data_IF_766620675345
#
_entry.id   IF_766620675345
#
_cell.length_a   1.000
_cell.length_b   1.000
_cell.length_c   1.000
_cell.angle_alpha   90.00
_cell.angle_beta   90.00
_cell.angle_gamma   90.00
#
_symmetry.space_group_name_H-M   'P 1'
#
loop_
_entity.id
_entity.type
_entity.pdbx_description
1 polymer ?
#
# COMPACT_ATOMS: atom_id res chain seq x y z
N UNK A 1 -29.34 -21.86 -28.52
CA UNK A 1 -28.49 -20.80 -28.77
C UNK A 1 -27.65 -20.97 -29.66
N UNK A 2 -27.12 -20.58 -30.73
CA UNK A 2 -25.91 -20.78 -31.90
C UNK A 2 -24.78 -21.12 -31.63
N UNK A 3 -24.49 -21.84 -31.63
CA UNK A 3 -22.92 -22.51 -31.47
C UNK A 3 -22.28 -21.44 -32.77
N UNK A 4 -21.48 -20.92 -32.45
CA UNK A 4 -20.59 -20.02 -33.60
C UNK A 4 -19.11 -21.06 -33.86
N UNK A 5 -19.02 -22.00 -34.86
CA UNK A 5 -17.95 -22.56 -34.98
C UNK A 5 -16.96 -21.43 -35.73
N UNK A 6 -15.82 -21.23 -35.20
CA UNK A 6 -14.68 -20.16 -35.18
C UNK A 6 -13.76 -21.07 -36.98
N UNK A 7 -14.22 -21.22 -37.67
CA UNK A 7 -13.22 -21.24 -38.66
C UNK A 7 -12.27 -20.72 -38.65
N UNK A 8 -10.52 -21.21 -38.22
CA UNK A 8 -9.57 -21.09 -38.43
C UNK A 8 -8.88 -21.09 -39.82
N UNK A 9 -8.79 -20.50 -40.91
CA UNK A 9 -8.18 -20.38 -42.44
C UNK A 9 -6.57 -20.96 -42.02
N UNK A 10 -6.58 -22.53 -42.10
CA UNK A 10 -4.80 -22.28 -42.34
C UNK A 10 -4.74 -22.25 -43.90
N UNK A 11 -3.44 -21.15 -43.95
CA UNK A 11 -2.44 -21.07 -45.28
C UNK A 11 -1.47 -22.26 -44.80
N UNK A 12 -1.54 -22.96 -45.79
CA UNK A 12 -0.39 -24.30 -46.09
C UNK A 12 0.64 -23.43 -46.82
N UNK A 13 1.79 -23.34 -46.12
CA UNK A 13 2.99 -22.66 -47.07
C UNK A 13 4.35 -23.77 -47.20
N UNK A 14 4.72 -23.73 -47.96
CA UNK A 14 5.73 -24.60 -48.11
C UNK A 14 6.65 -25.50 -47.69
N UNK A 15 6.80 -26.40 -47.14
CA UNK A 15 8.05 -27.17 -46.73
C UNK A 15 9.38 -26.97 -46.61
N UNK A 16 9.80 -26.72 -46.00
CA UNK A 16 11.36 -26.19 -45.59
C UNK A 16 11.40 -27.04 -44.48
N UNK A 17 12.32 -27.73 -44.46
CA UNK A 17 12.86 -28.58 -43.63
C UNK A 17 13.16 -28.36 -42.31
N UNK A 18 12.03 -28.04 -41.32
CA UNK A 18 12.67 -27.41 -39.91
C UNK A 18 11.09 -28.08 -39.41
N UNK A 19 11.67 -28.16 -37.83
CA UNK A 19 10.84 -29.22 -37.52
C UNK A 19 9.54 -29.02 -37.37
N UNK A 20 8.34 -30.49 -37.10
CA UNK A 20 7.19 -30.02 -37.13
C UNK A 20 6.90 -29.26 -36.09
N UNK A 21 5.97 -28.11 -36.51
CA UNK A 21 5.26 -27.61 -35.64
C UNK A 21 4.04 -27.97 -35.02
N UNK A 22 4.07 -28.41 -33.71
CA UNK A 22 3.09 -29.20 -33.02
C UNK A 22 1.80 -27.81 -32.32
N UNK A 23 0.86 -27.55 -32.17
CA UNK A 23 -0.17 -26.82 -32.03
C UNK A 23 -0.95 -27.55 -30.58
N UNK A 24 -0.72 -26.27 -29.62
CA UNK A 24 -1.05 -26.96 -28.05
C UNK A 24 -2.05 -25.95 -27.57
N UNK A 25 -3.20 -25.97 -27.17
CA UNK A 25 -3.78 -25.35 -26.22
C UNK A 25 -3.59 -25.19 -24.73
N UNK A 26 -3.39 -24.38 -24.14
CA UNK A 26 -3.57 -24.27 -22.62
C UNK A 26 -4.83 -23.34 -22.24
N UNK A 27 -5.24 -23.20 -20.97
CA UNK A 27 -6.23 -22.64 -20.14
C UNK A 27 -5.46 -22.19 -19.15
N UNK A 28 -5.78 -20.51 -19.14
CA UNK A 28 -4.95 -19.89 -18.18
C UNK A 28 -5.90 -19.93 -17.13
N UNK A 29 -5.54 -19.86 -15.66
CA UNK A 29 -6.62 -19.84 -14.23
C UNK A 29 -6.70 -18.11 -14.24
N UNK A 30 -6.59 -17.88 -13.25
CA UNK A 30 -6.48 -16.39 -12.54
C UNK A 30 -5.73 -15.13 -12.87
N UNK A 31 -4.26 -16.45 -13.42
CA UNK A 31 -3.27 -15.33 -13.72
C UNK A 31 -3.92 -14.03 -15.10
N UNK A 32 -2.84 -12.68 -14.76
CA UNK A 32 -3.37 -12.27 -16.23
C UNK A 32 -2.82 -12.59 -17.70
N UNK A 33 -3.30 -12.48 -18.59
CA UNK A 33 -3.43 -13.11 -19.39
C UNK A 33 -2.29 -12.25 -20.51
N UNK A 34 -2.03 -11.20 -19.84
CA UNK A 34 -0.87 -11.04 -20.67
C UNK A 34 0.87 -11.20 -20.22
N UNK A 35 0.47 -11.06 -18.90
CA UNK A 35 1.68 -11.61 -18.37
C UNK A 35 2.24 -13.12 -18.60
N UNK A 36 1.13 -13.81 -18.64
CA UNK A 36 1.55 -15.16 -19.13
C UNK A 36 1.68 -15.43 -20.55
N UNK A 37 1.14 -14.65 -21.59
CA UNK A 37 1.31 -14.23 -22.84
C UNK A 37 2.95 -14.62 -22.91
N UNK A 38 3.41 -13.29 -22.59
CA UNK A 38 4.87 -12.58 -22.51
C UNK A 38 5.77 -13.57 -21.90
N UNK A 39 5.56 -14.33 -20.81
CA UNK A 39 6.51 -15.72 -19.79
C UNK A 39 6.60 -16.60 -20.78
N UNK A 40 5.86 -16.74 -21.55
CA UNK A 40 5.48 -17.85 -22.36
C UNK A 40 6.15 -17.77 -24.13
N UNK A 41 5.96 -16.81 -24.45
CA UNK A 41 6.96 -16.01 -25.55
C UNK A 41 8.03 -16.26 -25.37
N UNK A 42 8.49 -15.57 -24.18
CA UNK A 42 10.15 -15.46 -23.69
C UNK A 42 10.77 -17.30 -23.95
N UNK A 43 9.71 -18.23 -23.82
CA UNK A 43 10.14 -19.50 -23.43
C UNK A 43 10.42 -20.19 -25.07
N UNK A 44 10.08 -19.36 -25.90
CA UNK A 44 9.73 -20.06 -27.12
C UNK A 44 10.39 -20.10 -27.82
N UNK A 45 10.54 -21.03 -29.69
CA UNK A 45 11.88 -21.15 -30.34
C UNK A 45 11.40 -19.67 -30.84
N UNK A 46 12.49 -19.14 -31.76
CA UNK A 46 12.32 -17.96 -33.03
C UNK A 46 11.44 -17.89 -33.86
N UNK A 47 10.70 -19.49 -34.47
CA UNK A 47 9.51 -19.87 -34.91
C UNK A 47 7.85 -20.04 -34.23
N UNK A 48 7.98 -19.73 -32.79
CA UNK A 48 7.17 -20.14 -32.34
C UNK A 48 6.24 -18.95 -32.11
N UNK A 49 4.51 -18.72 -32.28
CA UNK A 49 3.48 -18.57 -31.97
C UNK A 49 2.92 -18.32 -31.11
N UNK A 50 1.88 -17.34 -30.37
CA UNK A 50 1.37 -17.19 -29.50
C UNK A 50 -0.14 -16.48 -30.08
N UNK A 51 -1.25 -17.22 -29.68
CA UNK A 51 -2.64 -16.61 -30.02
C UNK A 51 -3.47 -16.48 -28.91
N UNK A 52 -3.29 -15.33 -28.18
CA UNK A 52 -4.31 -15.18 -26.56
C UNK A 52 -5.99 -15.08 -27.25
N UNK A 53 -6.57 -16.14 -27.11
CA UNK A 53 -8.07 -15.67 -26.67
C UNK A 53 -8.57 -15.37 -25.42
N UNK A 54 -8.51 -14.02 -25.40
CA UNK A 54 -9.07 -13.17 -23.88
C UNK A 54 -10.29 -14.23 -23.27
N UNK A 55 -11.73 -14.25 -24.41
CA UNK A 55 -13.01 -14.27 -23.66
C UNK A 55 -12.86 -15.77 -22.87
N UNK A 56 -12.13 -16.82 -23.77
CA UNK A 56 -12.48 -18.20 -22.95
C UNK A 56 -11.01 -18.35 -22.02
N UNK A 57 -10.30 -17.41 -22.00
CA UNK A 57 -8.82 -17.35 -21.03
C UNK A 57 -8.41 -18.67 -21.51
N UNK A 58 -7.43 -18.74 -23.01
CA UNK A 58 -6.74 -19.81 -23.38
C UNK A 58 -5.88 -18.69 -23.99
N UNK A 59 -4.64 -19.87 -24.34
CA UNK A 59 -3.11 -19.61 -25.09
C UNK A 59 -3.11 -20.75 -25.69
N UNK A 60 -3.34 -20.77 -27.24
CA UNK A 60 -2.91 -21.23 -28.24
C UNK A 60 -1.56 -20.78 -28.45
N UNK A 61 -0.50 -22.08 -28.20
CA UNK A 61 1.14 -22.27 -28.68
C UNK A 61 1.17 -22.81 -29.24
N UNK A 62 2.06 -22.43 -30.64
CA UNK A 62 2.77 -23.19 -31.76
C UNK A 62 3.74 -23.23 -32.02
N UNK A 63 4.65 -24.06 -31.37
CA UNK A 63 6.09 -24.32 -31.35
C UNK A 63 7.01 -26.04 -31.84
N UNK A 64 8.08 -25.61 -32.05
CA UNK A 64 8.46 -27.48 -32.11
C UNK A 64 8.42 -27.87 -30.36
N UNK A 65 8.20 -29.63 -30.96
CA UNK A 65 7.61 -30.13 -30.06
C UNK A 65 8.48 -30.54 -28.46
N UNK A 66 9.68 -29.48 -28.61
CA UNK A 66 10.93 -29.70 -27.49
C UNK A 66 10.62 -28.40 -26.41
N UNK A 67 9.79 -27.65 -27.12
CA UNK A 67 9.72 -26.31 -26.39
C UNK A 67 8.24 -26.35 -25.13
N UNK A 68 7.25 -27.37 -26.63
CA UNK A 68 6.06 -26.99 -25.91
C UNK A 68 5.49 -27.59 -23.82
N UNK A 69 6.62 -27.79 -23.57
CA UNK A 69 6.62 -29.22 -22.24
C UNK A 69 6.89 -27.74 -21.47
N UNK A 70 8.07 -26.99 -21.75
CA UNK A 70 8.23 -25.49 -21.34
C UNK A 70 6.98 -24.57 -20.96
N UNK A 71 6.30 -24.33 -22.18
CA UNK A 71 5.41 -23.68 -22.07
C UNK A 71 4.18 -24.38 -21.10
N UNK A 72 3.94 -25.64 -20.81
CA UNK A 72 3.18 -26.23 -20.27
C UNK A 72 3.65 -25.75 -18.80
N UNK A 73 4.78 -26.13 -18.72
CA UNK A 73 5.17 -25.71 -17.10
C UNK A 73 5.09 -24.18 -16.51
N UNK A 74 5.35 -23.50 -17.55
CA UNK A 74 5.36 -22.20 -16.99
C UNK A 74 3.24 -21.69 -16.85
N UNK A 75 2.55 -22.15 -17.75
CA UNK A 75 1.53 -22.01 -17.60
C UNK A 75 0.96 -22.74 -16.17
N UNK A 76 1.47 -23.63 -15.71
CA UNK A 76 1.10 -24.78 -15.01
C UNK A 76 1.91 -24.12 -13.27
N UNK A 77 2.64 -23.44 -13.42
CA UNK A 77 3.19 -22.45 -12.75
C UNK A 77 2.46 -21.12 -12.13
N UNK A 78 1.92 -20.60 -13.05
CA UNK A 78 1.14 -19.72 -13.32
C UNK A 78 -0.20 -19.87 -12.40
N UNK A 79 -0.97 -21.37 -12.60
CA UNK A 79 -2.16 -22.00 -12.34
C UNK A 79 -1.98 -22.13 -11.09
N UNK A 80 -1.07 -22.53 -10.87
CA UNK A 80 -0.58 -22.99 -9.16
C UNK A 80 -1.71 -22.16 -8.36
N UNK A 81 -2.52 -22.47 -6.85
CA UNK A 81 -3.18 -21.83 -6.72
C UNK A 81 -2.28 -20.93 -5.40
N UNK A 82 -2.57 -19.74 -5.51
CA UNK A 82 -1.63 -19.10 -4.53
C UNK A 82 -2.13 -18.56 -3.32
N UNK A 83 -1.93 -19.26 -1.68
CA UNK A 83 -2.39 -18.97 -0.72
C UNK A 83 -2.57 -17.61 -0.04
N UNK A 84 -4.01 -17.33 0.77
CA UNK A 84 -4.06 -16.54 1.10
C UNK A 84 -3.29 -15.53 2.41
N UNK A 85 -3.03 -14.50 2.81
CA UNK A 85 -2.27 -14.06 3.67
C UNK A 85 -3.28 -13.26 4.41
N UNK A 86 -3.35 -13.32 5.38
CA UNK A 86 -3.51 -12.73 6.75
C UNK A 86 -2.15 -11.65 7.26
N UNK A 87 -2.62 -10.35 6.75
CA UNK A 87 -1.22 -9.31 7.22
C UNK A 87 -1.76 -8.49 8.20
N UNK A 88 -1.30 -8.25 9.26
CA UNK A 88 -1.82 -7.53 10.38
C UNK A 88 -0.78 -6.17 10.41
N UNK A 89 -1.21 -5.23 10.58
CA UNK A 89 -0.54 -3.89 10.92
C UNK A 89 -1.17 -3.40 12.40
N UNK A 90 -0.09 -2.90 12.93
CA UNK A 90 -0.10 -2.50 13.98
C UNK A 90 0.63 -1.17 14.61
N UNK A 91 -0.20 0.07 14.83
CA UNK A 91 0.19 1.21 15.18
C UNK A 91 0.15 1.76 16.42
N UNK A 92 1.43 1.91 16.89
CA UNK A 92 1.83 2.27 18.06
C UNK A 92 1.59 3.76 18.42
N UNK A 93 0.49 4.43 18.70
CA UNK A 93 0.49 5.60 18.85
C UNK A 93 0.52 6.17 20.16
N UNK A 94 2.09 6.63 20.66
CA UNK A 94 2.34 7.28 22.08
C UNK A 94 2.24 8.78 22.35
N UNK A 95 1.12 9.31 22.52
CA UNK A 95 0.93 10.45 23.13
C UNK A 95 1.01 10.78 24.26
N UNK A 96 1.83 12.08 24.48
CA UNK A 96 2.12 13.00 25.48
C UNK A 96 1.88 14.26 25.65
N UNK A 97 0.42 14.09 26.47
CA UNK A 97 0.39 15.93 26.25
C UNK A 97 0.89 16.19 27.78
N UNK A 98 2.07 17.14 27.50
CA UNK A 98 2.50 18.15 28.19
C UNK A 98 1.91 19.51 28.51
N UNK A 99 0.59 19.83 28.95
CA UNK A 99 0.06 21.14 29.05
C UNK A 99 0.54 22.06 30.36
N UNK A 100 1.82 22.26 29.76
CA UNK A 100 2.16 23.62 30.91
C UNK A 100 1.40 25.33 30.86
N UNK A 101 -0.20 25.17 31.96
CA UNK A 101 -0.27 26.62 31.91
C UNK A 101 0.50 27.44 33.39
N UNK A 102 0.86 28.64 33.16
CA UNK A 102 1.12 29.30 33.81
C UNK A 102 0.08 30.67 33.50
N UNK A 103 -0.94 30.83 34.90
CA UNK A 103 -1.78 31.91 34.55
C UNK A 103 -1.10 32.69 35.62
N UNK A 104 -1.14 34.13 35.28
CA UNK A 104 -0.97 35.06 36.00
C UNK A 104 -2.22 36.12 36.50
N UNK A 105 -2.98 36.24 37.61
CA UNK A 105 -4.00 37.13 37.99
C UNK A 105 -3.29 38.39 38.85
N UNK A 106 -3.85 38.91 38.39
CA UNK A 106 -3.92 39.96 39.85
C UNK A 106 -4.87 41.78 39.67
N UNK A 107 -5.61 41.71 41.00
CA UNK A 107 -6.68 42.85 40.76
C UNK A 107 -6.96 44.15 41.21
N UNK A 108 -6.82 45.14 41.04
CA UNK A 108 -6.87 46.64 41.16
C UNK A 108 -8.58 47.25 40.94
N UNK A 109 -9.30 47.55 42.10
CA UNK A 109 -10.12 48.50 42.11
C UNK A 109 -11.57 47.48 41.49
N UNK A 110 -12.05 46.59 41.87
CA UNK A 110 -13.66 46.50 41.63
C UNK A 110 -13.52 45.61 40.21
N UNK A 111 -12.99 45.60 39.49
CA UNK A 111 -13.03 44.23 38.47
C UNK A 111 -12.20 42.78 38.54
N UNK A 112 -13.07 41.82 38.13
CA UNK A 112 -13.04 40.44 38.32
C UNK A 112 -11.08 40.38 38.20
N UNK A 113 -10.77 39.18 39.24
CA UNK A 113 -9.79 38.61 38.99
C UNK A 113 -9.49 37.39 39.99
N UNK A 114 -9.57 36.20 39.56
CA UNK A 114 -9.86 35.14 40.16
C UNK A 114 -8.36 34.24 40.81
N UNK A 115 -8.29 33.24 42.31
CA UNK A 115 -9.43 33.18 42.91
C UNK A 115 -8.77 32.08 44.35
N UNK A 116 -8.17 32.21 45.48
CA UNK A 116 -8.14 32.04 47.03
C UNK A 116 -6.86 31.97 47.58
N UNK A 117 -7.04 31.70 49.40
CA UNK A 117 -7.99 31.55 50.57
C UNK A 117 -7.28 32.30 51.50
N UNK A 118 -6.98 34.02 51.57
CA UNK A 118 -8.01 34.02 52.90
C UNK A 118 -7.70 35.74 52.98
N UNK A 119 -8.22 36.82 53.39
CA UNK A 119 -8.62 37.98 52.60
C UNK A 119 -8.00 39.11 53.82
N UNK A 120 -6.92 39.88 52.57
CA UNK A 120 -6.50 41.21 52.46
C UNK A 120 -6.19 42.17 51.44
N UNK A 121 -6.30 43.67 51.50
CA UNK A 121 -6.79 44.08 50.31
C UNK A 121 -6.32 43.69 48.89
N UNK A 122 -5.00 43.71 49.00
CA UNK A 122 -3.77 43.30 47.53
C UNK A 122 -3.15 41.94 47.84
N UNK A 123 -3.23 41.49 46.64
CA UNK A 123 -2.75 39.91 46.27
C UNK A 123 -2.79 39.37 45.43
N UNK A 124 -1.73 38.71 44.89
CA UNK A 124 -0.78 38.26 43.45
C UNK A 124 -1.50 37.11 43.16
N UNK A 125 -2.07 36.53 42.10
CA UNK A 125 -2.31 34.46 42.30
C UNK A 125 -1.54 34.08 40.89
N UNK A 126 -0.55 33.08 41.29
CA UNK A 126 0.21 32.47 40.24
C UNK A 126 -0.24 30.69 40.47
N UNK A 127 -0.87 30.96 39.45
CA UNK A 127 -1.18 29.20 39.09
C UNK A 127 -0.15 28.71 38.20
N UNK A 128 0.53 27.64 38.46
CA UNK A 128 0.80 26.79 37.63
C UNK A 128 0.53 25.46 37.54
N UNK A 129 -0.04 25.14 36.58
CA UNK A 129 -0.75 23.72 36.25
C UNK A 129 0.42 22.99 34.69
N UNK A 130 0.48 21.68 36.16
CA UNK A 130 1.56 20.96 34.98
C UNK A 130 0.27 19.72 35.35
N UNK A 131 0.02 18.93 34.01
CA UNK A 131 -1.07 18.31 33.59
C UNK A 131 0.37 17.21 32.74
N UNK A 132 0.50 16.43 33.13
CA UNK A 132 0.78 15.04 32.04
C UNK A 132 -0.42 14.31 31.99
N UNK A 133 -0.49 13.89 30.91
CA UNK A 133 -1.63 13.12 30.12
C UNK A 133 -0.70 12.09 29.24
N UNK A 134 -1.06 10.76 30.09
CA UNK A 134 -0.59 10.30 28.47
C UNK A 134 -1.03 9.20 28.18
N UNK A 135 -1.10 9.25 26.82
CA UNK A 135 -2.68 8.44 25.63
C UNK A 135 -1.92 7.45 24.69
N UNK A 136 -2.14 6.12 25.30
CA UNK A 136 -1.49 5.49 24.08
C UNK A 136 -2.60 5.19 23.26
N UNK A 137 -2.77 5.32 21.75
CA UNK A 137 -3.51 4.77 21.35
C UNK A 137 -2.99 3.39 20.04
N UNK A 138 -3.53 2.18 20.33
CA UNK A 138 -3.51 1.10 19.39
C UNK A 138 -4.31 0.88 18.39
N UNK A 139 -3.60 0.74 17.06
CA UNK A 139 -4.68 0.58 16.32
C UNK A 139 -4.38 -0.48 15.70
N UNK A 140 -4.87 -1.70 15.50
CA UNK A 140 -4.65 -2.98 14.71
C UNK A 140 -5.71 -2.89 13.74
N UNK A 141 -5.11 -2.93 12.17
CA UNK A 141 -5.58 -3.42 11.38
C UNK A 141 -5.24 -4.50 10.59
N UNK A 142 -6.19 -5.80 9.84
CA UNK A 142 -5.61 -6.51 9.04
C UNK A 142 -6.51 -6.40 7.84
N UNK A 143 -5.90 -7.20 6.80
CA UNK A 143 -6.80 -8.02 5.42
C UNK A 143 -6.06 -9.06 5.07
N UNK A 144 -6.87 -9.72 4.40
CA UNK A 144 -6.67 -10.83 3.76
C UNK A 144 -6.31 -10.42 2.08
N UNK A 145 -4.76 -11.31 1.75
CA UNK A 145 -4.62 -10.69 0.29
C UNK A 145 -3.87 -12.06 -0.19
N UNK A 146 -4.52 -12.26 -1.33
CA UNK A 146 -4.09 -13.85 -2.37
C UNK A 146 -2.10 -13.07 -2.61
N UNK A 147 -1.65 -14.84 -2.35
CA UNK A 147 0.16 -13.95 -2.21
C UNK A 147 -0.12 -13.64 -3.95
N UNK A 148 1.20 -12.17 -3.76
CA UNK A 148 1.50 -11.52 -5.07
C UNK A 148 0.71 -10.37 -5.55
N UNK A 149 -0.83 -10.58 -4.31
CA UNK A 149 -1.70 -9.04 -4.91
C UNK A 149 -1.51 -7.75 -3.76
N UNK A 150 -2.31 -7.15 -4.19
CA UNK A 150 -1.68 -5.80 -3.57
C UNK A 150 -3.10 -5.35 -2.71
N UNK A 151 -3.58 -5.11 -1.86
CA UNK A 151 -4.42 -4.33 -1.17
C UNK A 151 -3.47 -3.40 0.34
N UNK A 152 -4.87 -2.13 0.24
CA UNK A 152 -4.32 -1.22 1.37
C UNK A 152 -5.32 -1.25 2.64
N UNK A 153 -4.78 -0.94 3.48
CA UNK A 153 -4.61 -0.55 4.79
C UNK A 153 -4.99 1.15 4.65
N UNK A 154 -6.07 2.03 5.53
CA UNK A 154 -6.04 2.61 5.68
C UNK A 154 -5.48 3.26 7.29
N UNK A 155 -4.26 4.84 6.97
CA UNK A 155 -3.44 4.58 8.55
C UNK A 155 -4.34 5.79 9.22
N UNK A 156 -5.11 6.94 8.19
CA UNK A 156 -5.56 8.19 8.77
C UNK A 156 -6.98 8.39 7.93
N UNK A 157 -7.83 8.73 8.36
CA UNK A 157 -9.05 9.22 7.93
C UNK A 157 -8.88 10.82 6.89
N UNK A 158 -8.14 12.16 8.01
CA UNK A 158 -8.00 12.94 7.23
C UNK A 158 -6.83 13.29 7.64
N UNK A 159 -5.70 14.08 6.80
CA UNK A 159 -3.84 14.25 7.12
C UNK A 159 -4.45 15.67 7.18
N UNK A 160 -3.53 16.49 8.38
CA UNK A 160 -3.99 17.56 8.61
C UNK A 160 -2.65 18.73 7.75
N UNK A 161 -2.13 17.68 6.97
CA UNK A 161 -1.13 18.82 5.94
C UNK A 161 -1.13 18.17 4.55
N UNK A 162 -2.26 18.39 4.45
CA UNK A 162 -2.82 18.54 2.66
C UNK A 162 -1.58 19.12 1.64
N UNK A 163 -1.30 20.51 2.38
CA UNK A 163 -0.09 21.26 1.34
C UNK A 163 1.20 20.46 1.26
N UNK A 164 1.51 19.97 2.57
CA UNK A 164 2.82 19.17 2.49
C UNK A 164 3.26 17.80 1.43
N UNK A 165 2.04 17.27 1.34
CA UNK A 165 1.72 15.80 0.59
C UNK A 165 1.55 16.42 -0.81
N UNK A 166 1.05 17.56 -1.21
CA UNK A 166 0.96 18.07 -2.47
C UNK A 166 2.24 18.45 -3.07
N UNK A 167 2.96 19.20 -2.33
CA UNK A 167 4.20 19.70 -2.71
C UNK A 167 5.17 18.45 -2.78
N UNK A 168 5.32 17.51 -1.77
CA UNK A 168 6.27 16.80 -1.68
C UNK A 168 5.90 15.76 -3.02
N UNK A 169 4.48 15.39 -3.59
CA UNK A 169 4.13 14.49 -5.17
C UNK A 169 4.79 15.69 -5.96
N UNK A 170 4.05 17.08 -5.81
CA UNK A 170 4.78 17.90 -7.03
C UNK A 170 6.01 17.58 -7.10
N UNK A 171 7.16 17.76 -6.23
CA UNK A 171 8.78 17.66 -6.41
C UNK A 171 9.53 16.30 -6.78
N UNK A 172 8.50 15.13 -6.56
CA UNK A 172 8.68 13.79 -7.36
C UNK A 172 8.03 13.42 -8.57
N UNK A 173 7.05 14.48 -9.15
CA UNK A 173 6.49 14.55 -10.57
C UNK A 173 5.45 13.79 -10.46
N UNK A 174 5.03 13.05 -9.31
CA UNK A 174 3.51 12.68 -9.04
C UNK A 174 2.38 13.28 -9.69
N UNK A 175 2.31 14.51 -9.69
CA UNK A 175 1.40 15.38 -10.09
C UNK A 175 1.67 16.15 -11.30
N UNK A 176 1.00 16.84 -12.18
CA UNK A 176 1.67 17.62 -13.55
C UNK A 176 1.00 18.68 -13.92
N UNK A 177 0.09 19.16 -12.85
CA UNK A 177 -0.84 20.25 -12.91
C UNK A 177 -0.88 21.26 -11.86
N UNK A 178 -0.65 22.53 -12.46
CA UNK A 178 -0.35 23.53 -10.80
C UNK A 178 -2.13 24.33 -10.69
N UNK A 179 -2.75 23.60 -11.20
CA UNK A 179 -4.80 23.73 -11.29
C UNK A 179 -5.11 23.02 -10.06
N UNK A 180 -4.34 21.68 -9.69
CA UNK A 180 -5.34 20.51 -9.23
C UNK A 180 -5.01 20.91 -7.50
N UNK A 181 -5.80 22.00 -7.04
CA UNK A 181 -5.85 22.44 -5.46
C UNK A 181 -6.57 20.76 -4.91
N UNK A 182 -5.58 20.47 -4.24
CA UNK A 182 -5.61 18.84 -2.98
C UNK A 182 -7.03 19.91 -1.74
N UNK A 183 -7.96 19.11 -1.72
CA UNK A 183 -8.78 19.28 -0.57
C UNK A 183 -9.19 18.96 0.71
N UNK A 184 -9.10 17.44 0.49
CA UNK A 184 -9.20 16.52 1.42
C UNK A 184 -8.12 15.72 1.01
N UNK A 185 -7.61 14.57 1.77
CA UNK A 185 -6.48 13.57 1.84
C UNK A 185 -6.61 12.37 3.09
N UNK A 186 -6.36 11.34 2.59
CA UNK A 186 -6.68 10.26 3.20
C UNK A 186 -5.52 9.79 3.23
N UNK A 187 -4.48 9.14 4.42
CA UNK A 187 -3.55 8.39 4.15
C UNK A 187 -3.81 6.60 4.57
N UNK A 188 -2.92 6.05 3.63
CA UNK A 188 -3.02 4.87 3.19
C UNK A 188 -1.63 3.74 2.81
N UNK A 189 -2.01 2.36 3.37
CA UNK A 189 -0.42 2.21 3.14
C UNK A 189 -1.10 0.87 1.93
N UNK A 190 -0.58 1.13 1.11
CA UNK A 190 -0.30 -0.35 0.07
C UNK A 190 0.39 -1.42 0.39
N UNK A 191 -0.46 -2.87 1.04
CA UNK A 191 0.59 -4.11 1.05
C UNK A 191 0.73 -4.93 0.03
N UNK A 192 1.76 -5.86 -0.46
CA UNK A 192 2.00 -6.90 -1.24
C UNK A 192 2.29 -8.32 -0.48
N UNK A 193 2.03 -8.99 -0.22
CA UNK A 193 2.60 -10.46 0.70
C UNK A 193 2.83 -11.12 -0.71
N UNK A 194 4.23 -11.30 -0.74
CA UNK A 194 4.63 -13.04 -1.46
C UNK A 194 4.91 -14.26 -0.81
N UNK A 195 4.42 -15.31 -0.58
CA UNK A 195 5.03 -16.33 0.20
C UNK A 195 6.24 -16.73 -0.48
N UNK A 196 7.20 -17.07 0.05
CA UNK A 196 8.38 -17.88 -0.17
C UNK A 196 8.71 -18.93 0.42
N UNK A 197 8.30 -20.29 0.38
CA UNK A 197 8.32 -21.38 1.42
C UNK A 197 7.83 -20.49 3.02
N UNK A 198 8.72 -20.81 3.81
CA UNK A 198 8.29 -20.67 5.01
C UNK A 198 8.12 -19.01 5.77
N UNK A 199 8.90 -18.13 4.79
CA UNK A 199 8.75 -17.18 4.97
C UNK A 199 8.01 -16.17 3.63
N UNK A 200 7.17 -15.13 4.37
CA UNK A 200 6.23 -14.09 3.60
C UNK A 200 7.22 -12.80 3.49
N UNK A 201 7.55 -12.47 1.99
CA UNK A 201 7.56 -11.08 1.53
C UNK A 201 6.89 -10.07 2.00
N UNK A 202 6.59 -9.13 2.51
CA UNK A 202 5.58 -8.14 2.57
C UNK A 202 6.48 -6.77 2.21
N UNK A 203 6.07 -6.62 0.66
CA UNK A 203 6.29 -5.19 0.24
C UNK A 203 5.03 -3.89 0.87
N UNK A 204 5.52 -2.98 1.05
CA UNK A 204 4.56 -1.97 2.01
C UNK A 204 5.34 -0.10 1.78
N UNK A 205 3.97 0.33 0.79
CA UNK A 205 4.46 1.70 0.20
C UNK A 205 3.19 2.32 1.16
N UNK A 206 3.33 4.39 0.88
CA UNK A 206 2.70 4.90 1.53
C UNK A 206 2.16 4.98 0.24
N UNK A 207 0.42 5.16 0.32
CA UNK A 207 -0.31 5.91 -0.58
C UNK A 207 -1.44 7.20 -0.08
N UNK A 208 -1.75 7.97 -0.54
CA UNK A 208 -2.21 9.37 -0.03
C UNK A 208 -3.80 8.94 -1.37
N UNK A 209 -5.09 8.98 -0.49
CA UNK A 209 -5.78 9.18 -1.34
C UNK A 209 -6.81 11.00 -1.26
N UNK A 210 -6.69 11.15 -2.17
CA UNK A 210 -7.08 12.93 -2.43
C UNK A 210 -8.53 13.13 -3.25
N UNK A 211 -8.98 14.66 -3.80
CA UNK A 211 -10.24 14.36 -4.37
C UNK A 211 -9.58 15.53 -4.90
N UNK A 212 -9.68 14.89 -5.94
CA UNK A 212 -9.43 16.55 -7.33
C UNK A 212 -10.98 15.86 -8.47
N UNK A 213 -11.26 17.30 -8.74
CA UNK A 213 -12.53 17.57 -9.59
C UNK A 213 -13.70 16.69 -9.16
N UNK A 214 -14.01 16.59 -7.98
CA UNK A 214 -14.71 15.48 -7.42
C UNK A 214 -14.78 13.71 -7.82
N UNK A 215 -13.49 13.57 -8.15
CA UNK A 215 -13.05 12.39 -8.60
C UNK A 215 -11.88 11.79 -7.32
N UNK A 216 -12.07 10.67 -7.41
CA UNK A 216 -11.09 10.39 -5.78
C UNK A 216 -9.72 9.80 -6.69
N UNK A 217 -8.20 10.19 -6.62
CA UNK A 217 -7.06 9.92 -6.80
C UNK A 217 -6.29 9.22 -6.05
N UNK A 218 -5.26 8.14 -6.51
CA UNK A 218 -4.51 7.66 -5.58
C UNK A 218 -3.12 7.81 -5.72
N UNK A 219 -2.34 8.07 -4.86
CA UNK A 219 -0.89 8.47 -5.06
C UNK A 219 -0.17 7.14 -4.53
N UNK A 220 0.72 6.95 -5.26
CA UNK A 220 1.61 5.78 -5.17
C UNK A 220 3.04 6.17 -5.02
N UNK A 221 3.65 6.37 -3.73
CA UNK A 221 5.06 6.60 -3.68
C UNK A 221 5.61 5.22 -3.59
N UNK A 222 5.53 5.14 -4.54
CA UNK A 222 6.49 3.44 -4.48
C UNK A 222 7.90 3.58 -4.36
N UNK A 223 8.41 4.93 -5.00
CA UNK A 223 9.97 5.20 -4.32
C UNK A 223 10.26 5.12 -2.83
N UNK A 224 9.12 5.32 -2.23
CA UNK A 224 9.76 4.67 -0.55
C UNK A 224 8.92 3.40 -0.25
N UNK A 225 8.96 2.58 -1.09
CA UNK A 225 9.17 1.31 -0.55
C UNK A 225 9.63 0.96 0.31
N UNK A 226 9.21 -0.07 1.68
CA UNK A 226 10.02 -0.80 2.51
C UNK A 226 9.22 -2.15 2.36
N UNK A 227 10.32 -3.41 2.08
CA UNK A 227 10.15 -4.69 1.68
C UNK A 227 10.53 -5.60 3.65
N UNK A 228 9.92 -5.95 3.95
CA UNK A 228 10.25 -6.92 5.09
C UNK A 228 9.88 -8.17 5.05
N UNK A 229 10.69 -9.10 5.33
CA UNK A 229 10.55 -10.48 5.60
C UNK A 229 9.96 -11.10 6.74
N UNK A 230 9.19 -11.63 6.80
CA UNK A 230 8.43 -12.49 8.21
C UNK A 230 8.65 -14.09 8.13
N UNK A 231 8.98 -14.34 8.88
CA UNK A 231 8.55 -15.73 8.96
C UNK A 231 6.72 -16.05 9.25
N UNK A 232 5.79 -16.56 9.14
CA UNK A 232 4.86 -16.93 8.75
C UNK A 232 4.50 -17.09 10.56
N UNK A 233 3.24 -16.27 10.66
CA UNK A 233 3.35 -15.84 12.13
C UNK A 233 3.59 -14.87 13.03
N UNK A 234 5.05 -14.48 12.68
CA UNK A 234 5.97 -13.79 13.47
C UNK A 234 5.65 -12.20 13.22
N UNK A 235 6.38 -11.45 14.25
CA UNK A 235 6.01 -9.69 13.87
C UNK A 235 7.45 -9.70 14.12
N UNK A 236 7.18 -7.97 13.07
CA UNK A 236 8.51 -7.43 12.37
C UNK A 236 8.25 -6.43 12.79
N UNK A 237 8.81 -5.32 13.44
CA UNK A 237 8.86 -3.89 13.84
C UNK A 237 9.44 -3.53 12.59
N UNK A 238 9.07 -2.03 12.21
CA UNK A 238 9.27 -1.45 10.85
C UNK A 238 8.76 0.27 11.37
N UNK A 239 10.23 1.00 11.33
CA UNK A 239 10.49 2.23 11.86
C UNK A 239 10.09 2.91 10.69
N UNK A 240 9.66 2.68 9.77
CA UNK A 240 9.23 3.66 8.94
C UNK A 240 9.12 3.10 7.00
N UNK A 241 8.76 3.95 6.38
CA UNK A 241 9.04 4.02 5.09
C UNK A 241 10.65 4.52 4.62
N UNK A 242 11.18 3.15 3.91
CA UNK A 242 12.60 3.77 3.07
C UNK A 242 12.91 4.60 2.22
N UNK A 243 13.83 5.65 2.53
CA UNK A 243 13.88 6.88 1.70
C UNK A 243 13.15 8.09 2.14
N UNK A 244 12.14 7.61 2.95
CA UNK A 244 11.22 8.86 3.62
C UNK A 244 11.69 9.51 5.03
N UNK A 245 11.89 10.76 4.26
CA UNK A 245 12.47 12.05 4.98
C UNK A 245 11.50 10.92 6.68
N UNK A 246 12.28 11.78 7.65
CA UNK A 246 11.55 11.64 8.80
C UNK A 246 10.20 12.57 9.29
N UNK A 247 10.03 13.63 8.81
CA UNK A 247 9.26 14.83 8.18
C UNK A 247 7.74 13.83 7.57
N UNK A 248 8.15 13.15 6.68
CA UNK A 248 7.55 12.30 5.96
C UNK A 248 6.52 11.38 6.54
N UNK A 249 7.63 10.58 7.02
CA UNK A 249 6.81 9.50 7.97
C UNK A 249 6.29 10.00 9.51
N UNK A 250 6.95 10.82 10.14
CA UNK A 250 5.60 11.78 11.30
C UNK A 250 4.27 11.79 10.63
N UNK A 251 3.94 12.97 9.58
CA UNK A 251 2.89 13.37 9.29
C UNK A 251 2.11 12.58 8.65
N UNK A 252 2.68 10.91 7.47
CA UNK A 252 1.52 10.14 7.29
C UNK A 252 1.33 9.45 8.69
N UNK A 253 1.78 8.72 9.40
CA UNK A 253 1.84 8.31 10.70
C UNK A 253 0.70 9.08 11.83
N UNK A 254 0.97 10.41 11.57
CA UNK A 254 -0.07 11.25 12.95
C UNK A 254 -1.13 11.29 12.74
N UNK A 255 -1.80 10.58 12.92
CA UNK A 255 -3.29 10.45 13.03
C UNK A 255 -3.98 11.48 13.71
N UNK A 256 -4.24 12.56 13.69
CA UNK A 256 -5.13 13.97 13.90
C UNK A 256 -4.27 14.37 15.49
N UNK A 257 -3.70 13.89 15.75
CA UNK A 257 -3.08 14.85 17.04
C UNK A 257 -2.22 16.01 16.64
N UNK A 258 -3.26 17.11 16.96
CA UNK A 258 -2.48 18.92 17.53
C UNK A 258 -1.66 18.46 18.56
N UNK A 259 -0.27 18.05 18.38
CA UNK A 259 0.59 18.33 20.48
C UNK A 259 2.05 17.70 19.50
N UNK A 260 2.56 18.94 19.82
CA UNK A 260 4.27 19.00 19.14
C UNK A 260 5.09 17.59 19.96
N UNK A 261 4.67 16.83 20.43
CA UNK A 261 5.62 15.73 21.18
C UNK A 261 6.18 14.66 20.30
N UNK A 262 7.56 13.80 20.52
CA UNK A 262 8.05 13.18 19.94
C UNK A 262 7.45 11.52 19.55
N UNK A 263 6.49 11.56 18.38
CA UNK A 263 5.31 10.61 17.93
C UNK A 263 6.82 9.76 17.75
N UNK A 264 6.96 8.73 17.57
CA UNK A 264 7.40 7.41 17.22
C UNK A 264 6.64 6.99 16.27
N UNK A 265 7.18 6.86 15.13
CA UNK A 265 6.70 6.65 13.62
C UNK A 265 6.62 5.02 13.52
N UNK A 266 6.64 4.21 14.28
CA UNK A 266 6.70 2.99 14.26
C UNK A 266 5.85 2.20 13.88
N UNK A 267 5.41 1.02 13.01
CA UNK A 267 4.46 0.37 13.07
C UNK A 267 5.12 -1.26 13.34
N UNK A 268 4.32 -2.13 13.08
CA UNK A 268 4.56 -3.49 13.35
C UNK A 268 4.04 -4.50 12.81
N UNK A 269 4.26 -5.52 11.79
CA UNK A 269 3.33 -6.04 10.74
C UNK A 269 3.67 -7.59 11.52
N UNK A 270 2.45 -8.35 10.92
CA UNK A 270 2.83 -9.35 10.98
C UNK A 270 2.03 -10.38 10.01
N UNK A 271 2.55 -11.22 9.27
CA UNK A 271 2.43 -12.03 7.97
C UNK A 271 1.80 -13.59 8.24
N UNK A 272 0.77 -14.16 8.18
CA UNK A 272 0.26 -15.29 8.49
C UNK A 272 -0.27 -16.31 6.92
N UNK A 273 0.28 -17.34 6.69
CA UNK A 273 -0.52 -17.95 5.54
C UNK A 273 -1.53 -18.31 6.48
N UNK A 274 -2.46 -18.81 5.14
CA UNK A 274 -3.92 -19.24 5.67
C UNK A 274 -4.24 -20.67 4.76
#
# INVERSE_FOLDING_TARGET
>A
MKAIVLAVVWAAGLAVAGAALESKVFVIGDADLQEVEAAVKASLSPQGKTVLLPRERKLLVQDEAEYLPMAEAIIAAFNAPRPNVRVEVMFQEAGGIDDRRLEVRGRIGGRDISAGNRPGPNGLEIDAVNRRTTSSRTANQFLMVQSGRTASIRVAQEVPFVDYFYDYALGLGYVTGVQTRWRSIGAQMAVTPRVRGDWVEVELYPQITTLVDARQEVIDFRELATVVTVASGQVVQVGGFQGASEEFNRNFFSGGGRSGGSQTSSFSVRATVQ
#
